data_IF_272762441142
#
_entry.id   IF_272762441142
#
_cell.length_a   1.000
_cell.length_b   1.000
_cell.length_c   1.000
_cell.angle_alpha   90.00
_cell.angle_beta   90.00
_cell.angle_gamma   90.00
#
_symmetry.space_group_name_H-M   'P 1'
#
loop_
_entity.id
_entity.type
_entity.pdbx_description
1 polymer ?
#
# COMPACT_ATOMS: atom_id res chain seq x y z
N UNK A 1 37.41 42.60 9.58
CA UNK A 1 35.85 42.76 10.50
C UNK A 1 36.38 41.54 11.52
N UNK A 2 37.01 41.92 12.42
CA UNK A 2 36.00 42.53 14.09
C UNK A 2 34.82 41.86 14.01
N UNK A 3 34.48 40.41 15.06
CA UNK A 3 35.57 40.45 16.37
C UNK A 3 34.61 39.61 17.26
N UNK A 4 35.94 38.49 17.74
CA UNK A 4 35.54 37.48 19.12
C UNK A 4 34.60 37.99 19.83
N UNK A 5 34.57 36.77 20.32
CA UNK A 5 34.31 36.09 21.90
C UNK A 5 35.30 35.40 22.22
N UNK A 6 36.34 35.81 23.26
CA UNK A 6 37.78 35.28 23.73
C UNK A 6 37.00 34.20 24.64
N UNK A 7 37.89 32.86 24.60
CA UNK A 7 38.32 31.86 25.85
C UNK A 7 39.29 32.40 26.18
N UNK A 8 39.62 32.91 27.47
CA UNK A 8 40.93 32.69 28.39
C UNK A 8 40.71 31.59 29.67
N UNK A 9 41.12 31.01 29.84
CA UNK A 9 42.70 30.68 30.53
C UNK A 9 42.81 31.08 31.53
N UNK A 10 42.82 30.05 32.49
CA UNK A 10 43.71 30.12 33.61
C UNK A 10 43.02 28.88 34.75
N UNK A 11 43.21 27.58 34.45
CA UNK A 11 44.98 27.58 34.50
C UNK A 11 44.94 26.11 34.10
N UNK A 12 45.85 25.53 33.44
CA UNK A 12 47.03 24.39 33.50
C UNK A 12 46.02 23.05 33.06
N UNK A 13 46.15 22.42 31.94
CA UNK A 13 46.79 22.22 30.75
C UNK A 13 48.58 21.88 31.26
N UNK A 14 48.92 20.56 30.86
CA UNK A 14 49.99 20.20 30.74
C UNK A 14 50.22 18.70 31.61
N UNK A 15 50.33 17.72 31.45
CA UNK A 15 50.75 16.84 31.57
C UNK A 15 52.20 16.72 32.33
N UNK A 16 51.43 15.54 33.00
CA UNK A 16 52.36 14.29 33.48
C UNK A 16 52.10 12.86 34.15
N UNK A 17 52.44 12.13 33.62
CA UNK A 17 52.16 10.54 34.49
C UNK A 17 50.88 10.04 34.74
N UNK A 18 50.23 8.87 34.72
CA UNK A 18 50.18 7.42 34.92
C UNK A 18 48.95 7.11 34.81
N UNK A 19 48.93 6.12 33.75
CA UNK A 19 47.42 5.34 33.53
C UNK A 19 47.67 3.98 34.32
N UNK A 20 46.80 3.72 35.15
CA UNK A 20 46.17 1.98 35.07
C UNK A 20 44.55 2.24 34.84
N UNK A 21 43.84 1.29 33.95
CA UNK A 21 43.03 0.85 34.09
C UNK A 21 42.11 0.29 35.66
N UNK A 22 41.01 0.49 35.98
CA UNK A 22 39.97 -0.60 36.63
C UNK A 22 38.40 0.21 36.61
N UNK A 23 37.83 -0.86 35.44
CA UNK A 23 36.45 -0.78 35.45
C UNK A 23 35.95 -1.63 36.97
N UNK A 24 34.71 -1.67 37.60
CA UNK A 24 33.99 -2.42 38.19
C UNK A 24 34.25 -2.10 39.63
N UNK A 25 32.99 -1.11 40.51
CA UNK A 25 32.42 -1.67 41.39
C UNK A 25 31.28 -0.69 41.60
N UNK A 26 30.59 -2.17 41.89
CA UNK A 26 28.98 -2.01 42.39
C UNK A 26 29.25 -2.93 43.41
N UNK A 27 28.84 -2.00 44.45
CA UNK A 27 28.79 -2.36 46.05
C UNK A 27 27.96 -3.00 46.52
N UNK A 28 28.57 -4.10 47.46
CA UNK A 28 28.00 -4.55 48.03
C UNK A 28 26.87 -4.43 49.19
N UNK A 29 25.56 -5.15 48.92
CA UNK A 29 25.06 -5.38 50.16
C UNK A 29 25.37 -6.62 51.18
N UNK A 30 26.13 -6.35 52.09
CA UNK A 30 25.88 -6.97 53.39
C UNK A 30 25.39 -7.95 53.51
N UNK A 31 26.76 -9.50 53.49
CA UNK A 31 26.38 -10.23 54.39
C UNK A 31 27.99 -10.79 54.82
N UNK A 32 28.14 -10.47 55.97
CA UNK A 32 29.48 -10.80 57.12
C UNK A 32 29.30 -12.67 56.77
N UNK A 33 31.13 -12.70 56.22
CA UNK A 33 31.43 -13.76 56.04
C UNK A 33 32.71 -13.72 56.94
N UNK A 34 32.72 -14.65 58.36
CA UNK A 34 33.79 -14.90 59.22
C UNK A 34 34.24 -16.60 59.31
N UNK A 35 35.33 -16.44 58.93
CA UNK A 35 36.48 -17.36 58.30
C UNK A 35 36.79 -17.83 59.68
N UNK A 36 37.02 -19.78 59.94
CA UNK A 36 37.43 -19.95 60.82
C UNK A 36 38.40 -20.47 60.33
N UNK A 37 39.57 -20.63 61.17
CA UNK A 37 40.98 -21.41 60.71
C UNK A 37 41.40 -22.45 62.00
N UNK A 38 41.86 -23.24 61.55
CA UNK A 38 42.41 -24.55 62.14
C UNK A 38 43.50 -24.70 62.91
N UNK A 39 44.00 -24.79 63.92
CA UNK A 39 45.27 -24.83 65.03
C UNK A 39 45.18 -25.73 65.72
N UNK A 40 46.03 -26.81 65.87
CA UNK A 40 46.17 -27.92 66.74
C UNK A 40 46.89 -27.68 68.32
N UNK A 41 46.85 -28.72 68.80
CA UNK A 41 46.64 -28.13 70.29
C UNK A 41 48.00 -27.66 71.47
N UNK A 42 47.80 -26.44 72.29
CA UNK A 42 48.50 -27.35 73.22
C UNK A 42 47.33 -26.61 74.52
N UNK A 43 47.02 -26.85 75.41
CA UNK A 43 45.92 -26.32 76.69
C UNK A 43 44.80 -25.89 76.76
N UNK A 44 43.83 -26.64 77.18
CA UNK A 44 42.47 -26.03 77.29
C UNK A 44 41.83 -25.20 76.42
N UNK A 45 40.36 -26.20 75.90
CA UNK A 45 39.52 -25.37 75.46
C UNK A 45 38.60 -24.99 73.86
N UNK A 46 37.88 -25.64 73.58
CA UNK A 46 36.77 -26.09 72.56
C UNK A 46 36.95 -26.16 71.43
N UNK A 47 35.97 -27.50 70.70
CA UNK A 47 35.81 -27.46 69.27
C UNK A 47 34.67 -26.25 68.65
N UNK A 48 34.89 -25.90 67.51
CA UNK A 48 33.45 -25.64 66.71
C UNK A 48 33.51 -26.19 65.00
N UNK A 49 32.46 -26.89 64.45
CA UNK A 49 32.38 -27.08 63.48
C UNK A 49 31.41 -26.00 63.01
N UNK A 50 31.65 -25.59 61.66
CA UNK A 50 30.91 -24.28 60.55
C UNK A 50 30.49 -25.50 59.38
N UNK A 51 29.44 -25.34 59.13
CA UNK A 51 28.69 -25.97 58.14
C UNK A 51 28.45 -24.60 57.15
N UNK A 52 28.77 -24.51 55.61
CA UNK A 52 28.56 -23.46 55.27
C UNK A 52 27.52 -23.71 53.62
N UNK A 53 26.19 -23.49 53.68
CA UNK A 53 25.51 -23.48 52.36
C UNK A 53 25.24 -21.91 51.96
N UNK A 54 25.74 -22.23 51.00
CA UNK A 54 25.77 -20.94 50.21
C UNK A 54 24.59 -21.21 48.92
N UNK A 55 23.30 -20.26 48.54
CA UNK A 55 22.38 -20.03 47.97
C UNK A 55 22.60 -20.07 46.16
N UNK A 56 22.72 -21.17 45.72
CA UNK A 56 22.47 -21.21 43.98
C UNK A 56 21.30 -21.01 43.26
N UNK A 57 20.70 -19.93 43.84
CA UNK A 57 19.03 -19.99 42.85
C UNK A 57 18.54 -18.91 42.40
N UNK A 58 19.69 -17.71 42.47
CA UNK A 58 19.07 -16.87 41.54
C UNK A 58 19.88 -16.75 39.85
N UNK A 59 20.59 -17.21 39.92
CA UNK A 59 21.57 -17.40 38.34
C UNK A 59 20.96 -18.72 37.44
N UNK A 60 20.27 -20.01 37.95
CA UNK A 60 19.75 -20.28 37.11
C UNK A 60 18.35 -20.09 36.52
N UNK A 61 17.37 -19.31 37.48
CA UNK A 61 16.14 -18.34 36.68
C UNK A 61 16.27 -17.76 35.69
N UNK A 62 17.18 -17.20 36.07
CA UNK A 62 17.35 -15.95 34.37
C UNK A 62 17.83 -16.67 32.91
N UNK A 63 18.94 -17.87 33.39
CA UNK A 63 19.10 -18.55 32.50
C UNK A 63 18.02 -19.76 31.51
N UNK A 64 17.67 -20.22 32.22
CA UNK A 64 15.96 -20.53 31.78
C UNK A 64 15.09 -19.34 31.42
N UNK A 65 14.89 -19.04 32.26
CA UNK A 65 13.98 -17.58 31.13
C UNK A 65 14.43 -17.41 29.71
N UNK A 66 15.74 -17.26 29.85
CA UNK A 66 16.06 -16.68 28.35
C UNK A 66 16.12 -18.02 27.64
N UNK A 67 16.33 -19.04 27.75
CA UNK A 67 16.11 -20.94 27.24
C UNK A 67 14.85 -20.95 26.68
N UNK A 68 13.75 -20.52 27.83
CA UNK A 68 12.55 -20.46 27.04
C UNK A 68 11.77 -19.47 26.64
N UNK A 69 12.62 -18.59 26.58
CA UNK A 69 12.25 -17.42 25.62
C UNK A 69 12.36 -17.43 24.07
N UNK A 70 13.43 -17.97 24.02
CA UNK A 70 13.98 -18.62 22.53
C UNK A 70 13.10 -19.49 22.29
N UNK A 71 13.09 -20.47 22.87
CA UNK A 71 12.07 -21.41 22.05
C UNK A 71 10.87 -21.31 21.66
N UNK A 72 9.60 -20.29 22.76
CA UNK A 72 9.16 -19.65 21.97
C UNK A 72 8.89 -18.84 21.31
N UNK A 73 10.03 -17.69 20.85
CA UNK A 73 10.53 -17.40 19.59
C UNK A 73 10.54 -18.41 18.25
N UNK A 74 10.90 -19.54 18.04
CA UNK A 74 11.05 -20.30 17.74
C UNK A 74 9.86 -21.10 16.88
N UNK A 75 9.05 -21.56 18.21
CA UNK A 75 7.60 -21.88 17.95
C UNK A 75 6.48 -21.03 17.33
N UNK A 76 6.90 -19.70 17.31
CA UNK A 76 6.17 -18.91 17.06
C UNK A 76 6.44 -18.78 15.54
N UNK A 77 7.80 -18.76 15.16
CA UNK A 77 8.29 -18.58 14.00
C UNK A 77 7.98 -19.75 13.17
N UNK A 78 7.73 -20.55 13.69
CA UNK A 78 7.65 -21.91 12.93
C UNK A 78 5.96 -21.78 12.27
N UNK A 79 4.77 -21.29 13.45
CA UNK A 79 3.56 -21.34 13.59
C UNK A 79 3.21 -20.25 11.97
N UNK A 80 3.90 -18.96 12.37
CA UNK A 80 3.82 -18.10 10.99
C UNK A 80 4.12 -18.13 9.78
N UNK A 81 4.84 -19.32 9.63
CA UNK A 81 6.03 -20.05 8.40
C UNK A 81 4.81 -21.03 7.94
N UNK A 82 4.17 -21.87 8.80
CA UNK A 82 3.03 -22.65 8.43
C UNK A 82 1.96 -21.68 7.90
N UNK A 83 1.36 -21.03 8.33
CA UNK A 83 0.90 -20.26 8.03
C UNK A 83 0.56 -19.52 7.01
N UNK A 84 1.67 -18.82 6.71
CA UNK A 84 2.10 -18.11 5.52
C UNK A 84 2.12 -19.11 4.00
N UNK A 85 2.65 -20.78 4.19
CA UNK A 85 2.46 -21.33 3.30
C UNK A 85 1.09 -21.54 2.95
N UNK A 86 0.17 -22.20 4.43
CA UNK A 86 -1.04 -22.92 3.79
C UNK A 86 -2.13 -21.27 3.46
N UNK A 87 -2.08 -20.47 3.38
CA UNK A 87 -2.51 -18.57 2.92
C UNK A 87 -2.32 -19.11 1.30
N UNK A 88 -0.49 -19.20 1.13
CA UNK A 88 -0.57 -19.33 -0.50
C UNK A 88 -1.11 -20.32 -0.90
N UNK A 89 -1.55 -21.33 -0.65
CA UNK A 89 -2.74 -22.51 -1.01
C UNK A 89 -3.75 -21.99 -1.06
N UNK A 90 -4.66 -22.13 0.04
CA UNK A 90 -5.99 -21.39 0.27
C UNK A 90 -6.31 -20.45 -0.56
N UNK A 91 -5.71 -19.45 -0.60
CA UNK A 91 -6.18 -18.07 -1.02
C UNK A 91 -6.10 -17.98 -2.39
N UNK A 92 -5.73 -18.57 -3.77
CA UNK A 92 -5.91 -19.18 -4.74
C UNK A 92 -7.35 -19.70 -5.59
N UNK A 93 -7.30 -20.86 -4.18
CA UNK A 93 -8.24 -21.49 -4.29
C UNK A 93 -9.63 -20.75 -4.35
N UNK A 94 -9.34 -20.13 -3.26
CA UNK A 94 -10.96 -19.54 -2.34
C UNK A 94 -11.18 -18.40 -3.57
N UNK A 95 -10.20 -17.60 -4.52
CA UNK A 95 -10.31 -16.86 -4.81
C UNK A 95 -10.26 -16.92 -6.13
N UNK A 96 -10.10 -18.57 -7.28
CA UNK A 96 -10.43 -18.99 -7.81
C UNK A 96 -11.90 -19.57 -7.60
N UNK A 97 -12.13 -19.68 -6.95
CA UNK A 97 -13.77 -20.30 -6.80
C UNK A 97 -14.71 -19.14 -6.82
N UNK A 98 -14.61 -18.37 -6.08
CA UNK A 98 -15.62 -16.85 -6.07
C UNK A 98 -15.32 -16.48 -7.91
N UNK A 99 -13.93 -16.28 -8.61
CA UNK A 99 -13.83 -15.71 -9.88
C UNK A 99 -14.74 -16.88 -10.88
N UNK A 100 -15.16 -17.94 -10.76
CA UNK A 100 -15.54 -19.01 -11.18
C UNK A 100 -16.93 -18.69 -11.31
N UNK A 101 -17.30 -18.06 -9.97
CA UNK A 101 -18.81 -17.95 -9.97
C UNK A 101 -19.29 -16.60 -10.41
N UNK A 102 -18.65 -14.98 -9.94
CA UNK A 102 -19.11 -14.50 -10.79
C UNK A 102 -18.35 -14.22 -12.03
N UNK A 103 -17.87 -14.68 -12.78
CA UNK A 103 -17.35 -14.65 -14.29
C UNK A 103 -18.26 -14.61 -15.02
N UNK A 104 -19.09 -15.40 -14.70
CA UNK A 104 -20.52 -15.94 -16.13
C UNK A 104 -21.82 -14.98 -15.97
N UNK A 105 -21.74 -14.52 -17.37
CA UNK A 105 -22.90 -13.48 -17.62
C UNK A 105 -24.45 -13.98 -17.40
N UNK A 106 -24.50 -14.79 -16.16
CA UNK A 106 -25.65 -15.26 -15.49
C UNK A 106 -26.26 -14.05 -15.85
N UNK A 107 -27.93 -14.63 -15.90
CA UNK A 107 -29.17 -13.47 -15.00
C UNK A 107 -29.17 -13.10 -14.13
N UNK A 108 -28.64 -13.61 -12.85
CA UNK A 108 -28.41 -13.33 -10.98
C UNK A 108 -26.95 -13.05 -10.66
N UNK A 109 -26.29 -12.10 -11.83
CA UNK A 109 -24.85 -11.62 -11.41
C UNK A 109 -24.80 -10.08 -11.41
N UNK A 110 -24.21 -9.54 -10.21
CA UNK A 110 -24.06 -8.38 -10.34
C UNK A 110 -23.06 -7.95 -11.51
N UNK A 111 -22.22 -8.73 -12.04
CA UNK A 111 -21.54 -7.99 -13.51
C UNK A 111 -22.30 -8.46 -14.52
N UNK A 112 -23.53 -9.23 -14.43
CA UNK A 112 -24.84 -9.30 -15.17
C UNK A 112 -25.32 -7.65 -15.77
N UNK A 113 -25.55 -7.60 -14.39
CA UNK A 113 -26.32 -5.51 -14.55
C UNK A 113 -25.09 -4.93 -15.02
N UNK A 114 -23.92 -4.85 -14.07
CA UNK A 114 -23.08 -3.86 -14.84
C UNK A 114 -22.21 -3.92 -16.11
N UNK A 115 -22.59 -5.13 -16.81
CA UNK A 115 -22.51 -5.92 -18.51
C UNK A 115 -23.92 -4.88 -19.32
N UNK A 116 -25.29 -4.73 -18.55
CA UNK A 116 -26.25 -4.67 -19.51
C UNK A 116 -26.39 -3.34 -19.45
N UNK A 117 -26.28 -2.48 -18.28
CA UNK A 117 -26.16 -1.01 -17.53
C UNK A 117 -24.96 -0.57 -17.36
N UNK A 118 -24.00 -0.20 -17.91
CA UNK A 118 -22.63 0.10 -17.38
C UNK A 118 -23.16 1.78 -17.05
N UNK A 119 -22.48 2.15 -16.38
CA UNK A 119 -22.75 3.22 -15.28
C UNK A 119 -21.78 4.44 -16.30
N UNK A 120 -20.89 4.36 -17.13
CA UNK A 120 -20.07 4.92 -17.30
C UNK A 120 -20.84 5.93 -18.54
N UNK A 121 -20.64 7.01 -18.88
CA UNK A 121 -21.12 7.79 -20.00
C UNK A 121 -19.63 8.74 -20.42
N UNK A 122 -19.76 8.93 -22.40
CA UNK A 122 -19.20 9.32 -22.84
C UNK A 122 -19.32 10.40 -23.22
N UNK A 123 -18.21 11.56 -23.06
CA UNK A 123 -18.81 13.07 -23.82
C UNK A 123 -18.57 12.44 -25.34
N UNK A 124 -19.00 12.86 -26.41
CA UNK A 124 -18.19 13.35 -27.55
C UNK A 124 -18.06 14.10 -28.00
N UNK A 125 -17.18 15.04 -28.56
CA UNK A 125 -17.33 16.10 -29.16
C UNK A 125 -17.18 16.30 -30.58
N UNK A 126 -17.94 17.20 -31.34
CA UNK A 126 -18.26 16.77 -32.71
C UNK A 126 -17.57 18.45 -33.31
N UNK A 127 -16.89 18.47 -34.27
CA UNK A 127 -16.07 19.84 -34.72
C UNK A 127 -16.72 19.53 -36.58
N UNK A 128 -17.21 20.34 -36.81
CA UNK A 128 -18.09 20.70 -38.28
C UNK A 128 -17.53 21.50 -39.14
N UNK A 129 -17.46 20.97 -40.11
CA UNK A 129 -16.57 22.37 -41.14
C UNK A 129 -17.46 22.52 -42.45
N UNK A 130 -17.92 23.88 -42.02
CA UNK A 130 -18.70 24.49 -43.48
C UNK A 130 -18.09 24.93 -44.22
N UNK A 131 -18.66 25.09 -45.53
CA UNK A 131 -18.58 25.76 -46.78
C UNK A 131 -18.90 27.45 -46.23
N UNK A 132 -17.95 28.00 -46.64
CA UNK A 132 -18.52 29.51 -46.56
C UNK A 132 -19.18 30.19 -48.08
N UNK A 133 -18.43 29.43 -49.33
CA UNK A 133 -18.36 29.83 -50.70
C UNK A 133 -19.23 28.56 -51.47
N UNK A 134 -20.45 28.31 -51.20
CA UNK A 134 -20.66 27.01 -52.16
C UNK A 134 -21.23 27.36 -53.39
N UNK A 135 -21.44 28.21 -53.73
CA UNK A 135 -21.37 28.97 -55.09
C UNK A 135 -20.39 28.98 -55.84
N UNK A 136 -19.53 29.47 -55.33
CA UNK A 136 -17.78 29.80 -55.77
C UNK A 136 -17.16 28.66 -56.54
N UNK A 137 -17.45 27.31 -55.29
CA UNK A 137 -16.73 26.11 -55.52
C UNK A 137 -17.74 25.39 -56.66
N UNK A 138 -18.82 25.66 -56.69
CA UNK A 138 -19.35 25.04 -58.08
C UNK A 138 -18.83 25.45 -59.38
N UNK A 139 -18.73 26.75 -59.33
CA UNK A 139 -17.64 27.56 -60.49
C UNK A 139 -16.48 27.02 -60.82
N UNK A 140 -15.95 26.39 -59.80
CA UNK A 140 -14.89 25.53 -59.81
C UNK A 140 -13.61 26.74 -59.03
N UNK A 141 -14.33 27.02 -58.04
CA UNK A 141 -12.59 27.79 -57.25
C UNK A 141 -12.82 27.06 -55.93
N UNK A 142 -11.53 27.70 -55.37
CA UNK A 142 -11.46 26.81 -53.97
C UNK A 142 -12.34 27.35 -52.82
N UNK A 143 -12.30 25.98 -51.95
CA UNK A 143 -13.19 26.16 -51.11
C UNK A 143 -13.17 26.89 -49.74
N UNK A 144 -13.48 27.35 -49.03
CA UNK A 144 -13.28 28.37 -47.99
C UNK A 144 -13.94 27.81 -46.62
N UNK A 145 -13.64 27.33 -45.98
CA UNK A 145 -14.10 26.56 -44.85
C UNK A 145 -14.31 27.16 -43.49
N UNK A 146 -15.14 27.28 -42.46
CA UNK A 146 -15.42 27.30 -41.29
C UNK A 146 -15.40 26.18 -40.32
N UNK A 147 -14.57 25.90 -39.17
CA UNK A 147 -14.95 25.16 -38.18
C UNK A 147 -16.15 25.97 -37.32
N UNK A 148 -16.85 25.08 -36.95
CA UNK A 148 -17.96 25.03 -35.86
C UNK A 148 -18.17 23.85 -35.02
N UNK A 149 -18.18 24.37 -33.78
CA UNK A 149 -17.52 23.18 -32.72
C UNK A 149 -17.06 23.81 -31.34
N UNK A 150 -17.13 23.17 -30.15
CA UNK A 150 -17.53 21.53 -30.35
C UNK A 150 -19.17 20.98 -30.29
N UNK A 151 -19.98 20.20 -30.71
CA UNK A 151 -20.95 19.16 -30.60
C UNK A 151 -21.02 18.70 -29.31
N UNK A 152 -21.12 18.62 -28.24
CA UNK A 152 -20.54 17.92 -26.96
C UNK A 152 -22.79 16.96 -26.93
N UNK A 153 -21.98 15.32 -27.51
CA UNK A 153 -23.34 14.68 -27.22
C UNK A 153 -22.58 13.93 -26.03
N UNK A 154 -23.47 13.70 -25.20
CA UNK A 154 -23.34 12.38 -23.87
C UNK A 154 -23.93 10.69 -24.67
N UNK A 155 -22.98 10.15 -25.15
CA UNK A 155 -23.41 8.96 -24.87
C UNK A 155 -23.78 8.09 -24.24
N UNK A 156 -24.64 7.41 -24.00
CA UNK A 156 -25.25 5.99 -23.34
C UNK A 156 -24.96 4.45 -24.19
N UNK A 157 -24.23 4.00 -23.21
CA UNK A 157 -24.49 2.48 -23.85
C UNK A 157 -25.65 1.36 -23.17
N UNK A 158 -26.26 0.90 -23.72
CA UNK A 158 -26.86 -0.10 -22.90
C UNK A 158 -26.91 -1.73 -23.76
N UNK A 159 -27.30 -2.70 -23.12
CA UNK A 159 -27.36 -4.09 -24.45
C UNK A 159 -28.77 -4.57 -23.65
N UNK A 160 -29.87 -4.28 -25.02
CA UNK A 160 -30.75 -5.26 -24.91
C UNK A 160 -30.54 -7.09 -25.23
N UNK A 161 -30.91 -7.51 -24.42
CA UNK A 161 -30.95 -8.97 -24.06
C UNK A 161 -32.09 -9.85 -24.76
N UNK A 162 -31.95 -10.14 -25.77
CA UNK A 162 -32.92 -11.57 -27.13
C UNK A 162 -32.78 -12.53 -26.47
N UNK A 163 -32.18 -13.13 -25.69
CA UNK A 163 -32.04 -14.72 -25.33
C UNK A 163 -30.45 -15.13 -25.14
N UNK A 164 -30.73 -16.26 -23.87
CA UNK A 164 -29.86 -17.14 -23.42
C UNK A 164 -29.84 -18.16 -24.39
N UNK A 165 -28.47 -18.66 -25.05
CA UNK A 165 -28.59 -20.12 -25.48
C UNK A 165 -27.58 -20.81 -24.27
N UNK A 166 -27.49 -22.07 -24.68
CA UNK A 166 -26.31 -22.63 -23.79
C UNK A 166 -25.48 -22.35 -23.82
N UNK A 167 -24.77 -21.93 -22.64
CA UNK A 167 -23.53 -20.95 -22.54
C UNK A 167 -23.36 -19.46 -23.27
N UNK A 168 -24.15 -19.29 -23.80
CA UNK A 168 -24.46 -17.55 -24.79
C UNK A 168 -25.09 -16.61 -24.50
N UNK A 169 -25.38 -15.59 -25.01
CA UNK A 169 -26.03 -14.68 -24.53
C UNK A 169 -25.94 -13.72 -25.85
N UNK A 170 -27.56 -14.00 -26.49
CA UNK A 170 -27.89 -13.04 -27.59
C UNK A 170 -27.98 -11.63 -27.24
N UNK A 171 -27.48 -10.54 -27.23
CA UNK A 171 -27.61 -9.30 -27.49
C UNK A 171 -28.00 -8.38 -28.21
N UNK A 172 -28.37 -7.30 -28.49
CA UNK A 172 -28.22 -5.84 -28.71
C UNK A 172 -27.51 -4.83 -28.42
N UNK A 173 -26.57 -4.09 -28.95
CA UNK A 173 -26.05 -2.57 -28.11
C UNK A 173 -26.81 -1.95 -28.85
N UNK A 174 -27.28 -0.87 -27.58
CA UNK A 174 -28.10 -0.01 -27.97
C UNK A 174 -27.40 1.46 -27.69
N UNK A 175 -27.51 2.45 -28.22
CA UNK A 175 -26.45 3.37 -28.29
C UNK A 175 -26.99 5.04 -28.30
N UNK A 176 -27.27 5.62 -27.20
CA UNK A 176 -28.30 6.26 -27.12
C UNK A 176 -27.25 7.95 -27.01
N UNK A 177 -27.50 8.75 -28.16
CA UNK A 177 -26.61 10.12 -28.01
C UNK A 177 -28.03 11.29 -27.95
N UNK A 178 -27.45 12.03 -26.59
CA UNK A 178 -27.89 13.01 -26.35
C UNK A 178 -27.22 14.54 -26.01
N UNK A 179 -27.79 15.61 -26.67
CA UNK A 179 -27.01 16.49 -26.80
C UNK A 179 -26.61 17.23 -25.74
N UNK A 180 -25.72 17.45 -25.28
CA UNK A 180 -25.08 18.57 -24.27
C UNK A 180 -25.12 20.25 -24.72
N UNK A 181 -26.01 20.89 -24.37
CA UNK A 181 -25.63 22.35 -24.47
C UNK A 181 -25.01 23.27 -23.83
N UNK A 182 -24.29 22.96 -22.22
CA UNK A 182 -23.38 23.46 -21.51
C UNK A 182 -21.93 22.93 -22.25
N UNK A 183 -21.44 21.58 -22.53
CA UNK A 183 -20.61 21.66 -22.99
C UNK A 183 -20.12 21.96 -24.48
N UNK A 184 -21.00 21.86 -25.23
CA UNK A 184 -21.26 22.92 -26.50
C UNK A 184 -21.11 24.19 -26.70
N UNK A 185 -20.79 24.66 -27.92
CA UNK A 185 -19.94 25.97 -28.26
C UNK A 185 -21.80 26.76 -28.05
N UNK A 186 -21.78 28.22 -27.71
CA UNK A 186 -22.75 28.75 -26.93
C UNK A 186 -23.46 29.05 -28.53
N UNK A 187 -23.15 29.24 -29.57
CA UNK A 187 -23.97 29.27 -31.07
C UNK A 187 -24.17 27.88 -31.70
N UNK A 188 -24.16 26.65 -30.72
CA UNK A 188 -23.85 25.30 -31.51
C UNK A 188 -25.65 24.85 -31.04
N UNK A 189 -26.05 24.78 -31.98
CA UNK A 189 -27.88 24.57 -32.30
C UNK A 189 -28.04 22.90 -33.21
N UNK A 190 -28.58 21.94 -32.46
CA UNK A 190 -29.15 20.18 -33.69
C UNK A 190 -29.64 21.21 -34.76
N UNK A 191 -29.80 22.40 -34.49
CA UNK A 191 -30.78 22.82 -35.87
C UNK A 191 -30.37 23.62 -36.69
N UNK A 192 -29.21 24.07 -36.21
CA UNK A 192 -28.41 24.95 -37.29
C UNK A 192 -28.07 24.33 -38.41
N UNK A 193 -28.04 25.70 -39.74
CA UNK A 193 -27.62 24.90 -40.81
C UNK A 193 -26.46 25.04 -41.28
N UNK A 194 -25.95 23.81 -42.28
CA UNK A 194 -24.28 24.08 -42.74
C UNK A 194 -24.24 23.60 -43.74
N UNK A 195 -23.17 24.43 -44.70
CA UNK A 195 -23.27 23.24 -45.87
C UNK A 195 -22.08 22.31 -45.70
N UNK A 196 -22.29 21.35 -46.41
CA UNK A 196 -21.62 20.25 -46.55
C UNK A 196 -21.62 19.68 -48.02
N UNK A 197 -20.55 19.00 -48.62
CA UNK A 197 -20.86 18.48 -49.71
C UNK A 197 -21.44 17.07 -49.54
N UNK A 198 -21.99 16.91 -50.91
CA UNK A 198 -23.59 15.97 -50.93
C UNK A 198 -22.26 14.64 -50.80
N UNK A 199 -22.59 13.52 -50.03
CA UNK A 199 -21.95 12.70 -49.48
C UNK A 199 -22.66 11.30 -49.75
N UNK A 200 -23.97 11.26 -50.69
CA UNK A 200 -23.88 10.33 -51.66
C UNK A 200 -23.72 10.17 -53.15
N UNK A 201 -22.39 11.17 -53.56
CA UNK A 201 -22.54 11.26 -55.23
C UNK A 201 -20.87 11.64 -55.01
N UNK A 202 -20.18 10.86 -54.83
CA UNK A 202 -18.67 11.10 -53.52
C UNK A 202 -18.18 9.46 -54.39
#
# INVERSE_FOLDING_TARGET
MRDSVKFSNSVQNVLRKDIPKRYYLLQAKNTKQSVQISGYQANNHCSVRVKMTVERQKCKLKTLYCRTARILLFIIGVILTLFGISMAFLAPHLINAKIYQQKNIARNNELYHLWENPDYKFSSEIFVYSVKNPQQVLDGNKPEMIKIGPYAYEMSLKKKILGFGNGSVKYQNVHNFTFDKNASCAECSPTREIWIPNIVFQ
#
